data_IF_974059534545
#
_entry.id   IF_974059534545
#
_cell.length_a   1.000
_cell.length_b   1.000
_cell.length_c   1.000
_cell.angle_alpha   90.00
_cell.angle_beta   90.00
_cell.angle_gamma   90.00
#
_symmetry.space_group_name_H-M   'P 1'
#
loop_
_entity.id
_entity.type
_entity.pdbx_description
1 polymer ?
#
# COMPACT_ATOMS: atom_id res chain seq x y z
N UNK A 1 5.61 5.63 16.85
CA UNK A 1 5.70 6.53 15.71
C UNK A 1 5.37 6.59 14.10
N UNK A 2 4.23 6.96 13.68
CA UNK A 2 3.19 6.92 12.25
C UNK A 2 4.83 6.97 11.33
N UNK A 3 4.92 5.77 10.39
CA UNK A 3 5.75 5.80 9.55
C UNK A 3 5.69 6.09 8.13
N UNK A 4 5.92 7.01 7.65
CA UNK A 4 5.26 7.20 5.84
C UNK A 4 6.45 7.33 4.96
N UNK A 5 5.72 6.09 3.90
CA UNK A 5 6.69 6.60 2.62
C UNK A 5 6.87 8.05 2.03
N UNK A 6 8.02 8.37 1.36
CA UNK A 6 8.05 9.77 0.93
C UNK A 6 7.68 10.14 -0.11
N UNK A 7 7.25 10.72 -1.02
CA UNK A 7 6.75 10.93 -2.07
C UNK A 7 7.58 10.44 -3.35
N UNK A 8 9.03 10.67 -3.40
CA UNK A 8 10.06 10.07 -4.06
C UNK A 8 10.36 8.27 -4.06
N UNK A 9 9.56 7.94 -3.43
CA UNK A 9 9.58 6.08 -3.06
C UNK A 9 8.65 6.19 -3.71
N UNK A 10 7.22 6.26 -3.20
CA UNK A 10 6.16 6.47 -3.88
C UNK A 10 5.74 6.96 -5.92
N UNK A 11 6.65 7.58 -6.21
CA UNK A 11 6.65 7.66 -7.37
C UNK A 11 7.76 6.17 -8.00
N UNK A 12 8.74 6.26 -7.61
CA UNK A 12 9.62 4.86 -8.35
C UNK A 12 8.73 3.37 -7.82
N UNK A 13 7.70 3.16 -7.02
CA UNK A 13 7.03 2.21 -6.89
C UNK A 13 5.72 2.36 -8.11
N UNK A 14 5.61 3.14 -8.44
CA UNK A 14 4.29 3.35 -9.13
C UNK A 14 4.95 3.12 -10.14
N UNK A 15 6.10 3.65 -11.14
CA UNK A 15 6.72 3.57 -11.97
C UNK A 15 7.33 1.99 -12.35
N UNK A 16 7.57 1.54 -11.46
CA UNK A 16 7.86 -0.24 -11.57
C UNK A 16 6.55 -0.76 -11.55
N UNK A 17 5.58 -0.66 -10.76
CA UNK A 17 4.31 -1.28 -11.19
C UNK A 17 3.50 -0.47 -12.72
N UNK A 18 4.08 -0.15 -13.46
CA UNK A 18 3.52 0.63 -14.79
C UNK A 18 2.53 1.27 -14.36
N UNK A 19 1.93 1.85 -13.63
CA UNK A 19 0.87 2.43 -13.21
C UNK A 19 0.11 3.63 -14.56
N UNK A 20 -0.96 3.18 -14.83
CA UNK A 20 -1.64 4.03 -15.65
C UNK A 20 -3.18 4.44 -15.05
N UNK A 21 -3.78 5.09 -15.97
CA UNK A 21 -5.49 5.83 -15.66
C UNK A 21 -6.00 4.83 -14.97
N UNK A 22 -5.82 3.29 -15.83
CA UNK A 22 -6.63 2.27 -15.98
C UNK A 22 -6.21 1.56 -14.30
N UNK A 23 -5.29 1.84 -14.16
CA UNK A 23 -5.02 0.86 -12.71
C UNK A 23 -5.87 1.12 -11.43
N UNK A 24 -5.93 -0.15 -10.67
CA UNK A 24 -6.52 0.41 -9.47
C UNK A 24 -5.19 -0.13 -7.93
N UNK A 25 -5.19 0.72 -7.28
CA UNK A 25 -4.42 0.86 -6.18
C UNK A 25 -4.91 0.73 -4.94
N UNK A 26 -4.37 -0.07 -3.73
CA UNK A 26 -5.05 -0.36 -2.64
C UNK A 26 -3.90 -0.64 -1.56
N UNK A 27 -4.31 0.66 -0.55
CA UNK A 27 -3.18 1.18 0.58
C UNK A 27 -3.76 0.54 1.76
N UNK A 28 -2.98 -0.65 2.33
CA UNK A 28 -3.55 -1.15 3.48
C UNK A 28 -2.60 -0.61 4.58
N UNK A 29 -3.75 -0.07 5.74
CA UNK A 29 -2.55 0.80 6.79
C UNK A 29 -2.62 2.43 5.75
N UNK A 30 -3.39 2.99 5.38
CA UNK A 30 -3.20 4.56 4.73
C UNK A 30 -2.97 5.26 5.54
N UNK A 31 -3.14 5.43 6.57
CA UNK A 31 -2.98 6.50 7.69
C UNK A 31 -3.47 8.04 6.74
N UNK A 32 -2.57 9.01 6.80
CA UNK A 32 -3.50 10.09 6.10
C UNK A 32 -3.53 10.02 4.63
N UNK A 33 -3.37 9.02 3.78
CA UNK A 33 -3.86 9.12 2.91
C UNK A 33 -2.62 9.19 1.52
N UNK A 34 -1.46 9.16 1.97
CA UNK A 34 -0.16 9.63 1.41
C UNK A 34 -0.23 8.88 0.04
N UNK A 35 -0.67 7.77 0.03
CA UNK A 35 -0.28 6.89 -1.47
C UNK A 35 -1.88 6.90 -1.96
N UNK A 36 -2.78 7.10 -1.50
CA UNK A 36 -3.80 7.21 -2.19
C UNK A 36 -4.12 8.13 -3.20
N UNK A 37 -3.98 9.61 -2.32
CA UNK A 37 -3.17 10.67 -2.77
C UNK A 37 -2.67 10.58 -4.10
N UNK A 38 -1.24 10.60 -3.78
CA UNK A 38 0.14 10.58 -4.65
C UNK A 38 -0.73 9.38 -6.32
N UNK A 39 -0.88 8.38 -6.01
CA UNK A 39 -1.17 7.65 -7.28
C UNK A 39 -2.25 8.29 -8.02
N UNK A 40 -3.28 8.33 -7.31
CA UNK A 40 -4.42 9.65 -8.06
C UNK A 40 -3.70 10.61 -8.65
N UNK A 41 -3.14 11.42 -8.16
CA UNK A 41 -2.53 12.55 -8.56
C UNK A 41 -1.30 12.36 -9.89
N UNK A 42 -0.80 11.22 -9.60
CA UNK A 42 0.99 10.83 -10.40
C UNK A 42 0.12 10.14 -11.36
N UNK A 43 -1.00 9.04 -11.57
CA UNK A 43 -1.11 8.32 -12.89
C UNK A 43 -2.90 8.75 -13.32
N UNK A 44 -4.03 9.20 -12.06
CA UNK A 44 -4.79 9.47 -12.93
C UNK A 44 -5.94 8.28 -12.66
N UNK A 45 -5.16 7.22 -11.59
CA UNK A 45 -5.70 5.71 -11.47
C UNK A 45 -6.67 6.17 -10.38
N UNK A 46 -7.69 4.74 -9.72
CA UNK A 46 -8.24 4.94 -8.88
C UNK A 46 -7.41 4.05 -7.84
N UNK A 47 -7.93 4.82 -6.47
CA UNK A 47 -6.95 4.96 -5.48
C UNK A 47 -7.93 4.32 -4.12
N UNK A 48 -7.92 3.60 -3.47
CA UNK A 48 -8.33 3.10 -2.34
C UNK A 48 -7.64 2.95 -1.08
N UNK A 49 -7.76 3.33 0.30
CA UNK A 49 -7.17 3.40 1.68
C UNK A 49 -8.36 2.34 2.39
N UNK A 50 -7.41 1.93 3.63
CA UNK A 50 -8.39 1.22 4.57
C UNK A 50 -7.22 2.01 5.82
N UNK A 51 -7.74 2.43 6.58
CA UNK A 51 -6.77 2.90 8.15
C UNK A 51 -8.00 2.45 9.34
N UNK A 52 -7.34 2.03 10.02
CA UNK A 52 -8.06 1.65 11.19
C UNK A 52 -8.02 3.02 12.87
N UNK A 53 -7.28 3.96 12.29
CA UNK A 53 -6.81 4.79 13.27
C UNK A 53 -8.09 6.19 13.01
N UNK A 54 -9.17 6.49 14.12
CA UNK A 54 -9.82 7.28 13.67
C UNK A 54 -8.96 8.96 13.69
N UNK A 55 -8.42 9.15 14.51
CA UNK A 55 -7.58 10.20 14.17
C UNK A 55 -6.74 10.88 12.57
N UNK A 56 -6.23 9.52 12.44
CA UNK A 56 -5.60 9.43 10.52
C UNK A 56 -6.76 9.58 9.92
N UNK A 57 -7.73 8.74 10.00
CA UNK A 57 -9.10 8.73 9.10
C UNK A 57 -9.05 10.34 8.94
N UNK A 58 -9.70 11.27 10.13
CA UNK A 58 -10.44 12.31 10.00
C UNK A 58 -9.29 13.39 8.98
N UNK A 59 -7.80 13.25 9.21
CA UNK A 59 -6.96 14.40 8.91
C UNK A 59 -7.00 13.54 7.22
N UNK A 60 -7.25 12.25 6.81
CA UNK A 60 -7.14 11.76 5.35
C UNK A 60 -8.23 12.22 4.62
N UNK A 61 -9.50 12.51 5.29
CA UNK A 61 -10.93 13.48 4.91
C UNK A 61 -10.60 14.62 4.43
N UNK A 62 -10.15 15.32 5.16
CA UNK A 62 -9.28 16.94 4.82
C UNK A 62 -8.77 17.01 3.97
N UNK A 63 -7.83 15.52 3.62
CA UNK A 63 -6.77 15.74 2.77
C UNK A 63 -7.56 15.53 1.37
N UNK A 64 -8.14 14.53 1.12
CA UNK A 64 -9.34 14.16 0.19
C UNK A 64 -9.94 15.13 -0.83
N UNK A 65 -10.68 15.44 0.54
CA UNK A 65 -11.49 16.93 0.28
C UNK A 65 -10.83 17.78 -0.31
N UNK A 66 -9.70 18.58 0.22
CA UNK A 66 -8.59 19.36 -0.70
C UNK A 66 -8.08 19.16 -1.84
N UNK A 67 -7.96 17.95 -2.06
CA UNK A 67 -6.98 17.67 -3.94
C UNK A 67 -8.34 17.41 -4.41
N UNK A 68 -9.51 16.94 -4.14
CA UNK A 68 -11.00 16.61 -5.21
C UNK A 68 -10.87 18.25 -5.28
N UNK A 69 -10.84 19.38 -4.45
CA UNK A 69 -11.31 20.58 -4.87
C UNK A 69 -10.58 21.72 -5.65
N UNK A 70 -8.95 20.95 -5.31
CA UNK A 70 -8.48 21.30 -6.51
C UNK A 70 -8.47 20.52 -7.46
N UNK A 71 -8.70 19.50 -7.77
CA UNK A 71 -8.58 19.01 -8.67
C UNK A 71 -10.34 19.96 -9.82
N UNK A 72 -11.28 20.13 -9.16
CA UNK A 72 -12.11 21.24 -10.02
C UNK A 72 -11.78 22.16 -10.64
N UNK A 73 -10.59 22.88 -9.80
CA UNK A 73 -10.36 23.94 -10.42
C UNK A 73 -9.06 24.13 -11.22
N UNK A 74 -8.73 22.74 -11.46
CA UNK A 74 -7.09 22.65 -12.14
C UNK A 74 -7.72 21.68 -13.43
N UNK A 75 -6.62 21.82 -14.70
CA UNK A 75 -6.73 21.04 -15.27
C UNK A 75 -6.06 19.61 -15.17
N UNK A 76 -5.45 19.11 -13.98
CA UNK A 76 -5.04 18.49 -13.45
C UNK A 76 -5.63 16.95 -13.42
N UNK A 77 -5.51 15.84 -14.42
CA UNK A 77 -6.36 14.54 -14.56
C UNK A 77 -5.58 14.54 -12.62
N UNK A 78 -7.20 13.90 -11.50
CA UNK A 78 -7.03 13.48 -10.44
C UNK A 78 -8.22 12.53 -10.88
N UNK A 79 -7.63 10.83 -10.60
CA UNK A 79 -8.52 9.98 -10.63
C UNK A 79 -9.30 9.00 -9.32
N UNK A 80 -9.47 8.45 -9.30
CA UNK A 80 -10.71 8.16 -7.90
C UNK A 80 -10.16 7.94 -6.57
N UNK A 81 -10.24 8.93 -5.57
CA UNK A 81 -10.12 8.65 -4.39
C UNK A 81 -10.65 8.35 -3.30
N UNK A 82 -10.91 7.17 -2.53
CA UNK A 82 -11.00 6.66 -1.09
C UNK A 82 -10.83 6.27 -0.30
N UNK A 83 -11.10 6.09 0.73
CA UNK A 83 -10.38 6.23 2.47
C UNK A 83 -11.55 5.57 3.36
N UNK A 84 -11.66 4.37 3.65
CA UNK A 84 -12.00 4.11 4.84
C UNK A 84 -11.89 3.60 6.33
N UNK A 85 -12.64 4.09 6.91
CA UNK A 85 -12.11 3.96 8.61
C UNK A 85 -12.65 2.41 9.13
N UNK A 86 -11.59 1.46 8.91
CA UNK A 86 -11.66 -0.10 8.85
C UNK A 86 -10.45 -0.95 9.44
N UNK A 87 -10.64 -2.11 10.23
CA UNK A 87 -9.68 -3.08 10.00
C UNK A 87 -9.44 -3.77 8.60
N UNK A 88 -8.25 -3.73 7.84
CA UNK A 88 -7.90 -4.26 7.21
C UNK A 88 -7.44 -5.64 7.47
N UNK A 89 -7.93 -6.07 8.55
CA UNK A 89 -7.31 -7.94 8.62
C UNK A 89 -8.53 -8.42 9.17
N UNK A 90 -9.48 -7.78 9.28
CA UNK A 90 -10.83 -8.20 9.36
C UNK A 90 -12.28 -7.95 8.90
N UNK A 91 -12.13 -6.75 7.88
CA UNK A 91 -13.23 -6.44 7.30
C UNK A 91 -13.11 -7.01 5.77
N UNK A 92 -14.28 -7.62 5.52
CA UNK A 92 -14.79 -8.31 4.23
C UNK A 92 -14.57 -6.79 3.31
N UNK A 93 -14.51 -5.58 3.20
CA UNK A 93 -14.30 -4.92 2.11
C UNK A 93 -13.07 -4.99 1.81
N UNK A 94 -11.79 -5.02 2.60
CA UNK A 94 -10.29 -5.12 2.29
C UNK A 94 -10.14 -6.24 1.31
N UNK A 95 -10.76 -7.27 1.22
CA UNK A 95 -11.02 -8.38 0.87
C UNK A 95 -11.20 -8.21 -1.15
N UNK A 96 -12.58 -7.40 -1.06
CA UNK A 96 -13.17 -7.03 -1.95
C UNK A 96 -11.96 -6.23 -2.72
N UNK A 97 -11.18 -5.56 -2.29
CA UNK A 97 -10.61 -4.39 -3.08
C UNK A 97 -8.70 -5.07 -3.08
N UNK A 98 -8.33 -5.99 -2.86
CA UNK A 98 -7.25 -6.54 -3.12
C UNK A 98 -7.68 -7.62 -4.56
N UNK A 99 -8.99 -8.09 -4.17
CA UNK A 99 -9.33 -9.25 -5.44
C UNK A 99 -9.12 -8.43 -6.86
N UNK A 100 -9.58 -7.34 -6.84
CA UNK A 100 -9.11 -6.04 -7.96
C UNK A 100 -8.35 -5.17 -7.97
N UNK A 101 -7.01 -5.13 -6.92
CA UNK A 101 -5.90 -4.43 -6.79
C UNK A 101 -4.73 -5.06 -8.01
N UNK A 102 -4.15 -4.06 -8.94
CA UNK A 102 -3.13 -4.05 -9.70
C UNK A 102 -1.56 -3.93 -8.86
N UNK A 103 -1.93 -2.93 -8.21
CA UNK A 103 -0.65 -2.75 -6.97
C UNK A 103 -1.03 -2.08 -5.56
N UNK A 104 -1.16 -3.09 -4.99
CA UNK A 104 -0.60 -3.36 -3.24
C UNK A 104 0.22 -2.74 -2.81
N UNK A 105 -0.21 -1.42 -1.83
CA UNK A 105 0.95 -1.25 -0.83
C UNK A 105 0.37 -1.19 0.76
N UNK A 106 1.65 -1.98 0.82
CA UNK A 106 1.47 -1.94 2.96
C UNK A 106 2.60 -1.64 3.42
N UNK A 107 2.71 -0.62 4.26
CA UNK A 107 3.73 -0.80 5.64
C UNK A 107 3.14 -0.94 6.92
N UNK A 108 3.91 -2.25 7.08
CA UNK A 108 3.63 -3.57 7.87
C UNK A 108 4.59 -3.41 8.93
N UNK A 109 5.56 -2.31 9.13
CA UNK A 109 6.72 -2.29 10.04
C UNK A 109 5.98 -2.28 11.59
N UNK A 110 5.04 -1.91 11.67
CA UNK A 110 4.49 -1.64 13.23
C UNK A 110 2.95 -2.79 13.41
N UNK A 111 2.84 -4.20 12.45
CA UNK A 111 2.25 -5.11 12.56
C UNK A 111 3.14 -5.99 13.01
N UNK A 112 4.39 -6.00 13.53
CA UNK A 112 4.74 -7.09 14.60
C UNK A 112 4.63 -7.28 16.17
N UNK A 113 4.56 -6.15 16.39
CA UNK A 113 4.24 -5.99 18.13
C UNK A 113 2.84 -6.31 18.95
N UNK A 114 2.30 -6.73 17.63
CA UNK A 114 0.93 -7.63 17.74
C UNK A 114 1.04 -8.82 17.29
N UNK A 115 1.76 -9.51 16.78
CA UNK A 115 2.35 -10.66 15.77
C UNK A 115 0.79 -10.87 14.40
N UNK A 116 0.45 -9.83 14.07
CA UNK A 116 -0.04 -9.60 13.30
C UNK A 116 0.40 -10.27 11.64
N UNK A 117 1.50 -9.83 11.42
CA UNK A 117 2.25 -10.19 10.16
C UNK A 117 1.95 -11.60 9.30
N UNK A 118 1.32 -12.06 9.54
CA UNK A 118 0.85 -13.39 9.32
C UNK A 118 -0.47 -13.44 8.36
N UNK A 119 -1.43 -13.21 10.06
CA UNK A 119 -2.74 -12.39 9.31
C UNK A 119 -2.79 -11.57 7.61
N UNK A 120 -1.81 -10.32 7.87
CA UNK A 120 -1.65 -9.60 6.79
C UNK A 120 -1.29 -10.33 5.51
N UNK A 121 -0.32 -11.68 4.94
CA UNK A 121 -0.36 -12.58 4.05
C UNK A 121 -1.30 -13.23 3.47
N UNK A 122 -1.84 -13.79 4.77
CA UNK A 122 -3.37 -14.28 4.18
C UNK A 122 -4.39 -13.36 3.62
N UNK A 123 -4.79 -12.13 3.67
CA UNK A 123 -5.29 -11.08 3.04
C UNK A 123 -4.84 -10.93 1.55
N UNK A 124 -3.34 -11.26 1.60
CA UNK A 124 -3.30 -11.30 0.00
C UNK A 124 -3.40 -12.34 -1.08
N UNK A 125 -3.77 -13.18 -0.14
CA UNK A 125 -4.28 -14.73 -1.29
C UNK A 125 -5.42 -13.91 -2.61
N UNK A 126 -6.13 -13.52 -2.03
CA UNK A 126 -6.86 -12.79 -3.17
C UNK A 126 -6.82 -12.21 -4.30
N UNK A 127 -5.84 -11.61 -3.95
CA UNK A 127 -4.93 -10.60 -5.24
C UNK A 127 -5.00 -11.61 -6.88
N UNK A 128 -4.97 -10.75 -7.69
CA UNK A 128 -4.93 -11.41 -9.08
C UNK A 128 -3.56 -11.73 -9.43
N UNK A 129 -3.14 -12.87 -10.38
CA UNK A 129 -2.22 -12.92 -11.08
C UNK A 129 -1.34 -11.48 -11.77
N UNK A 130 -0.52 -11.76 -11.41
CA UNK A 130 0.19 -10.53 -12.14
C UNK A 130 0.34 -9.34 -11.31
N UNK A 131 -0.60 -9.14 -10.34
CA UNK A 131 -0.75 -8.08 -9.99
C UNK A 131 0.64 -7.79 -8.37
N UNK A 132 1.05 -6.53 -8.53
CA UNK A 132 1.93 -6.30 -7.68
C UNK A 132 2.12 -6.07 -6.55
N UNK A 133 2.92 -6.09 -5.63
CA UNK A 133 2.51 -5.51 -3.95
C UNK A 133 3.74 -5.66 -3.90
N UNK A 134 3.89 -4.43 -2.99
CA UNK A 134 5.00 -3.78 -2.24
C UNK A 134 5.04 -3.79 -0.65
N UNK A 135 5.35 -4.64 0.10
CA UNK A 135 5.96 -4.85 1.59
C UNK A 135 6.79 -3.79 2.33
N UNK A 136 6.94 -3.73 3.38
CA UNK A 136 7.82 -2.76 3.95
C UNK A 136 9.01 -3.68 5.05
N UNK A 137 9.92 -3.25 5.38
CA UNK A 137 10.71 -4.07 6.36
C UNK A 137 11.69 -5.36 6.68
N UNK A 138 10.34 -6.14 6.27
CA UNK A 138 9.85 -7.62 6.43
C UNK A 138 9.70 -8.44 5.68
N UNK A 139 9.98 -9.23 4.59
CA UNK A 139 9.84 -10.47 4.54
C UNK A 139 9.31 -11.01 5.38
N UNK A 140 8.08 -11.99 4.85
CA UNK A 140 8.10 -13.30 5.88
C UNK A 140 8.59 -14.42 6.29
N UNK A 141 10.17 -13.55 6.23
CA UNK A 141 11.06 -14.45 6.32
C UNK A 141 10.98 -14.94 8.25
N UNK A 142 10.62 -13.95 8.99
CA UNK A 142 10.16 -14.65 10.43
C UNK A 142 8.61 -15.45 10.48
N UNK A 143 8.01 -15.61 9.12
CA UNK A 143 7.04 -16.90 9.05
C UNK A 143 7.97 -18.10 9.52
N UNK A 144 7.28 -19.15 9.93
CA UNK A 144 7.44 -20.78 9.98
C UNK A 144 7.84 -21.30 8.53
N UNK A 145 8.93 -22.07 8.62
CA UNK A 145 8.82 -22.65 7.32
C UNK A 145 8.34 -23.13 6.53
N UNK A 146 6.80 -23.59 7.32
CA UNK A 146 5.40 -23.63 6.23
C UNK A 146 5.44 -22.67 5.75
N UNK A 147 4.80 -21.73 6.17
CA UNK A 147 4.55 -20.04 5.74
C UNK A 147 5.71 -19.50 4.50
N UNK A 148 6.70 -19.34 4.53
CA UNK A 148 7.76 -19.24 3.49
C UNK A 148 7.24 -20.35 2.22
N UNK A 149 7.58 -21.44 2.12
CA UNK A 149 6.91 -22.19 1.50
C UNK A 149 5.93 -21.71 0.46
N UNK A 150 4.60 -21.38 1.37
CA UNK A 150 3.38 -20.87 0.99
C UNK A 150 3.66 -19.23 0.44
N UNK A 151 4.60 -18.73 0.87
CA UNK A 151 4.42 -17.35 0.21
C UNK A 151 5.50 -17.64 -0.93
N UNK A 152 6.43 -18.64 -1.10
CA UNK A 152 7.32 -18.57 -2.29
C UNK A 152 6.47 -19.43 -3.18
N UNK A 153 5.44 -20.31 -3.36
CA UNK A 153 4.91 -21.18 -4.09
C UNK A 153 3.76 -20.00 -5.21
N UNK A 154 3.54 -19.25 -4.29
CA UNK A 154 2.09 -18.17 -4.71
C UNK A 154 2.98 -16.61 -5.24
N UNK A 155 3.75 -15.99 -4.70
CA UNK A 155 4.35 -15.14 -5.16
C UNK A 155 5.53 -15.23 -5.92
N UNK A 156 6.18 -14.19 -6.63
CA UNK A 156 7.45 -14.26 -6.74
C UNK A 156 8.08 -13.07 -5.84
N UNK A 157 9.11 -13.71 -5.29
CA UNK A 157 9.77 -12.48 -4.50
C UNK A 157 11.24 -11.37 -4.78
N UNK A 158 11.19 -10.40 -4.86
CA UNK A 158 12.16 -9.27 -5.22
C UNK A 158 12.85 -8.38 -4.04
N UNK A 159 13.68 -9.02 -3.23
CA UNK A 159 14.62 -8.19 -2.37
C UNK A 159 14.90 -6.56 -2.44
N UNK A 160 14.34 -5.83 -2.03
CA UNK A 160 15.18 -4.24 -2.38
C UNK A 160 15.91 -3.91 -1.70
N UNK A 161 16.39 -2.56 -1.26
CA UNK A 161 16.84 -1.75 -0.23
C UNK A 161 16.53 0.00 -0.52
N UNK A 162 15.99 0.51 0.95
CA UNK A 162 15.31 1.96 0.64
C UNK A 162 16.41 2.45 0.39
N UNK A 163 16.57 3.70 -0.16
CA UNK A 163 17.19 4.77 -0.42
C UNK A 163 16.97 5.74 0.76
N UNK A 164 17.95 6.86 0.89
CA UNK A 164 18.29 8.12 1.52
C UNK A 164 16.84 8.48 1.34
N UNK A 165 15.90 9.38 2.76
CA UNK A 165 14.64 9.77 2.23
C UNK A 165 13.53 9.36 1.30
N UNK A 166 13.35 8.27 1.32
CA UNK A 166 12.48 6.95 0.82
C UNK A 166 11.62 6.77 2.18
N UNK A 167 11.94 6.85 3.17
CA UNK A 167 10.64 6.33 4.38
C UNK A 167 11.12 7.82 5.42
N UNK A 168 10.32 8.14 6.68
CA UNK A 168 10.11 8.54 7.78
C UNK A 168 10.80 8.47 8.49
N UNK A 169 11.19 7.65 9.04
CA UNK A 169 11.86 6.46 9.90
C UNK A 169 12.85 6.24 10.26
N UNK A 170 13.87 6.32 8.68
CA UNK A 170 14.80 5.11 8.52
C UNK A 170 15.82 6.23 7.37
N UNK A 171 17.58 6.60 7.81
CA UNK A 171 17.63 7.38 6.96
C UNK A 171 18.41 6.46 6.20
N UNK A 172 18.41 5.30 6.33
CA UNK A 172 19.74 3.92 5.03
C UNK A 172 19.08 2.48 5.34
N UNK A 173 19.20 1.91 4.52
CA UNK A 173 19.47 0.51 4.51
C UNK A 173 18.67 -0.59 5.39
N UNK A 174 17.49 -0.49 4.81
CA UNK A 174 16.29 -1.60 5.47
C UNK A 174 15.94 -1.83 4.16
N UNK A 175 15.73 -2.91 4.10
CA UNK A 175 14.92 -3.69 3.06
C UNK A 175 13.38 -3.48 3.40
N UNK A 176 12.84 -4.05 1.93
CA UNK A 176 11.33 -3.85 1.02
C UNK A 176 11.51 -4.98 0.38
N UNK A 177 10.43 -5.23 0.17
CA UNK A 177 10.03 -6.49 -0.82
C UNK A 177 8.73 -6.19 -1.31
N UNK A 178 9.25 -6.48 -2.85
CA UNK A 178 8.19 -6.17 -4.38
C UNK A 178 7.64 -7.87 -4.42
N UNK A 179 6.53 -8.05 -4.16
CA UNK A 179 5.91 -9.11 -4.68
C UNK A 179 5.22 -9.16 -5.89
N UNK A 180 4.76 -10.47 -7.02
CA UNK A 180 4.38 -10.02 -7.69
C UNK A 180 3.85 -11.86 -7.41
N UNK A 181 1.85 -11.89 -7.74
CA UNK A 181 1.31 -13.13 -7.58
C UNK A 181 1.91 -13.68 -8.67
N UNK A 182 2.21 -15.31 -8.64
CA UNK A 182 2.23 -16.02 -10.24
C UNK A 182 1.04 -16.73 -10.72
#
# INVERSE_FOLDING_TARGET
MYGKFNPCFLQRIFEEAELTSASYIVDMGSGVGDVVVQASLYAGCSAFGIELHPDLMKLAEGLLSHIQQLGQLSSIPIGGMEIIQRNMLTDATAKYHIEHADLIVCNNQCLDAQGKKSATVKNFDPCQEGCDYSISEDTFYFLSPKWRAWVADLFSTKKQVFQSGDVSWSNNGKDYYWQVKK
#
